data_IF_084281135729
#
_entry.id   IF_084281135729
#
_cell.length_a   1.000
_cell.length_b   1.000
_cell.length_c   1.000
_cell.angle_alpha   90.00
_cell.angle_beta   90.00
_cell.angle_gamma   90.00
#
_symmetry.space_group_name_H-M   'P 1'
#
loop_
_entity.id
_entity.type
_entity.pdbx_description
1 polymer ?
#
# COMPACT_ATOMS: atom_id res chain seq x y z
N UNK A 1 24.81 -62.87 20.18
CA UNK A 1 23.35 -61.91 19.20
C UNK A 1 22.98 -61.10 20.51
N UNK A 2 23.08 -61.95 22.45
CA UNK A 2 22.46 -60.51 23.52
C UNK A 2 22.79 -59.54 23.67
N UNK A 3 24.79 -59.43 23.15
CA UNK A 3 24.98 -58.19 23.73
C UNK A 3 25.28 -57.35 22.49
N UNK A 4 24.75 -57.91 20.96
CA UNK A 4 24.47 -56.70 20.13
C UNK A 4 23.12 -55.47 20.54
N UNK A 5 22.24 -56.57 20.87
CA UNK A 5 20.78 -55.51 21.26
C UNK A 5 21.26 -54.94 21.97
N UNK A 6 22.09 -55.20 23.11
CA UNK A 6 22.26 -54.23 24.11
C UNK A 6 22.84 -52.89 23.78
N UNK A 7 24.00 -53.11 22.74
CA UNK A 7 24.78 -51.94 22.38
C UNK A 7 24.05 -51.04 21.24
N UNK A 8 23.07 -51.72 20.82
CA UNK A 8 22.22 -50.72 19.62
C UNK A 8 21.09 -50.24 20.51
N UNK A 9 20.41 -51.06 21.53
CA UNK A 9 19.45 -50.20 22.32
C UNK A 9 20.01 -49.00 23.17
N UNK A 10 21.46 -49.41 23.79
CA UNK A 10 21.86 -48.11 24.70
C UNK A 10 22.63 -46.90 23.88
N UNK A 11 23.08 -47.35 22.31
CA UNK A 11 23.30 -46.27 20.88
C UNK A 11 22.08 -45.38 20.67
N UNK A 12 20.64 -46.07 20.49
CA UNK A 12 19.65 -45.25 20.25
C UNK A 12 19.22 -44.41 21.44
N UNK A 13 19.04 -44.84 22.73
CA UNK A 13 19.07 -43.79 23.59
C UNK A 13 19.90 -42.64 24.35
N UNK A 14 21.29 -43.02 24.10
CA UNK A 14 22.23 -41.44 23.99
C UNK A 14 22.09 -40.98 22.58
N UNK A 15 21.49 -41.62 21.13
CA UNK A 15 20.86 -40.58 20.31
C UNK A 15 19.85 -39.60 20.66
N UNK A 16 18.76 -40.05 21.00
CA UNK A 16 17.62 -39.29 21.87
C UNK A 16 17.85 -38.28 23.01
N UNK A 17 18.96 -38.89 23.54
CA UNK A 17 18.94 -37.66 24.48
C UNK A 17 19.85 -36.44 23.97
N UNK A 18 20.29 -36.66 22.65
CA UNK A 18 21.40 -35.82 22.09
C UNK A 18 20.41 -34.37 21.60
N UNK A 19 18.85 -35.40 21.04
CA UNK A 19 17.90 -34.52 20.38
C UNK A 19 17.32 -33.23 21.28
N UNK A 20 17.11 -34.05 22.94
CA UNK A 20 16.10 -33.25 23.77
C UNK A 20 17.06 -32.51 24.15
N UNK A 21 18.22 -32.20 24.18
CA UNK A 21 19.16 -30.79 24.49
C UNK A 21 19.23 -29.84 23.53
N UNK A 22 17.67 -29.55 23.14
CA UNK A 22 17.11 -28.60 22.47
C UNK A 22 17.97 -27.04 23.21
N UNK A 23 19.05 -26.34 22.54
CA UNK A 23 19.31 -25.29 23.02
C UNK A 23 18.13 -24.43 23.92
N UNK A 24 17.73 -24.89 25.48
CA UNK A 24 17.17 -23.76 26.10
C UNK A 24 18.32 -22.93 26.52
N UNK A 25 18.43 -21.93 25.20
CA UNK A 25 19.46 -20.42 25.92
C UNK A 25 18.31 -19.81 27.03
N UNK A 26 18.72 -20.58 28.06
CA UNK A 26 18.33 -19.71 29.12
C UNK A 26 18.62 -18.61 28.79
N UNK A 27 18.18 -17.45 28.34
CA UNK A 27 18.41 -15.96 28.65
C UNK A 27 18.12 -15.72 30.22
N UNK A 28 19.39 -15.71 30.85
CA UNK A 28 18.81 -15.48 32.85
C UNK A 28 18.74 -14.08 32.29
N UNK A 29 18.06 -13.51 33.80
CA UNK A 29 17.49 -12.26 33.67
C UNK A 29 18.21 -11.33 33.52
N UNK A 30 19.70 -11.28 33.64
CA UNK A 30 20.90 -10.55 34.18
C UNK A 30 21.47 -10.34 32.32
N UNK A 31 21.19 -11.04 31.23
CA UNK A 31 21.26 -11.15 30.06
C UNK A 31 19.99 -10.25 29.09
N UNK A 32 18.77 -10.21 29.78
CA UNK A 32 18.15 -9.93 28.74
C UNK A 32 18.43 -8.07 28.79
N UNK A 33 19.12 -7.27 27.87
CA UNK A 33 19.30 -5.86 28.32
C UNK A 33 17.70 -5.38 29.14
N UNK A 34 18.17 -4.42 29.92
CA UNK A 34 17.02 -4.06 30.74
C UNK A 34 16.38 -2.67 29.50
N UNK A 35 15.39 -3.53 28.88
CA UNK A 35 14.41 -2.25 27.81
C UNK A 35 13.61 -2.55 28.88
N UNK A 36 14.06 -0.85 29.24
CA UNK A 36 12.62 -0.42 29.96
C UNK A 36 11.07 -0.88 29.79
N UNK A 37 10.89 -1.58 30.47
CA UNK A 37 9.17 -2.33 30.01
C UNK A 37 8.37 -1.09 29.74
N UNK A 38 8.28 -0.99 28.61
CA UNK A 38 7.85 -0.03 27.57
C UNK A 38 6.02 -0.51 27.99
N UNK A 39 5.36 0.00 29.01
CA UNK A 39 3.94 0.22 29.35
C UNK A 39 3.50 0.32 27.69
N UNK A 40 3.62 -0.40 26.92
CA UNK A 40 2.72 -0.42 25.58
C UNK A 40 2.58 0.94 24.50
N UNK A 41 3.12 0.93 23.95
CA UNK A 41 3.17 2.21 23.10
C UNK A 41 1.36 2.48 22.09
N UNK A 42 0.97 3.73 22.35
CA UNK A 42 0.21 4.10 21.18
C UNK A 42 -0.02 3.73 19.81
N UNK A 43 -0.70 2.96 19.22
CA UNK A 43 -0.64 2.36 18.21
C UNK A 43 -1.76 3.60 16.98
N UNK A 44 -1.25 4.08 16.46
CA UNK A 44 -1.99 4.83 15.32
C UNK A 44 -3.19 4.85 14.48
N UNK A 45 -4.30 4.90 14.68
CA UNK A 45 -4.89 4.66 13.21
C UNK A 45 -5.71 5.50 12.77
N UNK A 46 -5.02 5.51 11.38
CA UNK A 46 -5.41 6.54 10.28
C UNK A 46 -6.42 6.38 9.48
N UNK A 47 -7.60 6.87 9.05
CA UNK A 47 -8.51 6.80 8.50
C UNK A 47 -8.58 7.42 7.53
N UNK A 48 -8.68 7.61 6.07
CA UNK A 48 -9.03 8.94 4.88
C UNK A 48 -10.35 8.76 4.59
N UNK A 49 -11.17 10.13 4.68
CA UNK A 49 -12.53 9.97 4.07
C UNK A 49 -12.09 9.93 2.86
N UNK A 50 -13.37 9.36 2.38
CA UNK A 50 -13.19 8.68 1.03
C UNK A 50 -13.46 9.93 -0.19
N UNK A 51 -14.75 10.39 0.85
CA UNK A 51 -15.15 11.98 0.12
C UNK A 51 -14.07 13.11 -0.42
N UNK A 52 -12.91 13.08 0.36
CA UNK A 52 -11.45 14.13 -0.03
C UNK A 52 -10.73 13.36 -1.31
N UNK A 53 -9.79 13.98 -1.40
CA UNK A 53 -8.92 13.52 -2.45
C UNK A 53 -7.97 12.81 -1.60
N UNK A 54 -7.39 11.75 -2.04
CA UNK A 54 -6.52 10.54 -1.98
C UNK A 54 -5.08 11.04 -2.67
N UNK A 55 -5.17 11.80 -3.58
CA UNK A 55 -4.21 12.08 -4.22
C UNK A 55 -4.05 13.51 -4.90
N UNK A 56 -2.56 14.47 -4.94
CA UNK A 56 -2.61 15.59 -5.54
C UNK A 56 -3.04 15.58 -7.04
N UNK A 57 -3.53 16.03 -7.58
CA UNK A 57 -4.11 16.07 -8.82
C UNK A 57 -3.67 17.24 -9.32
N UNK A 58 -4.22 18.37 -8.55
CA UNK A 58 -4.00 19.81 -9.03
C UNK A 58 -4.42 20.71 -7.73
N UNK A 59 -2.42 21.41 -7.39
CA UNK A 59 -2.38 21.56 -6.12
C UNK A 59 -3.38 22.52 -5.47
N UNK A 60 -3.95 23.23 -6.57
CA UNK A 60 -4.70 24.36 -6.25
C UNK A 60 -6.09 24.13 -5.21
N UNK A 61 -6.57 22.60 -5.97
CA UNK A 61 -7.66 22.65 -5.97
C UNK A 61 -8.19 21.09 -4.56
N UNK A 62 -6.83 20.48 -4.42
CA UNK A 62 -6.62 19.64 -3.23
C UNK A 62 -6.81 19.79 -1.96
N UNK A 63 -8.07 19.34 -1.62
CA UNK A 63 -8.64 19.16 -0.21
C UNK A 63 -8.64 17.75 0.17
N UNK A 64 -8.20 17.50 1.24
CA UNK A 64 -8.63 16.10 2.06
C UNK A 64 -8.70 15.91 3.40
N UNK A 65 -9.22 14.99 3.56
CA UNK A 65 -9.73 14.90 5.24
C UNK A 65 -9.27 13.56 5.43
N UNK A 66 -8.52 13.17 6.79
CA UNK A 66 -8.55 12.34 7.28
C UNK A 66 -8.81 11.97 9.31
N UNK A 67 -9.01 10.96 9.84
CA UNK A 67 -9.21 10.74 11.23
C UNK A 67 -8.18 10.50 11.77
N UNK A 68 -7.76 10.64 12.73
CA UNK A 68 -6.41 9.85 13.68
C UNK A 68 -7.17 9.38 14.50
N UNK A 69 -7.04 8.07 15.15
CA UNK A 69 -7.95 7.42 16.20
C UNK A 69 -6.51 6.71 16.62
N UNK A 70 -6.87 5.98 17.92
CA UNK A 70 -6.07 4.75 18.71
C UNK A 70 -6.62 3.90 18.21
N UNK A 71 -5.53 2.36 17.97
CA UNK A 71 -6.06 0.98 18.11
C UNK A 71 -6.49 0.72 18.42
N UNK A 72 -5.78 0.76 20.18
CA UNK A 72 -6.33 0.31 21.43
C UNK A 72 -7.29 1.54 22.33
N UNK A 73 -8.35 1.98 21.92
CA UNK A 73 -8.51 3.43 22.70
C UNK A 73 -8.77 3.47 24.03
N UNK A 74 -9.48 2.35 24.30
CA UNK A 74 -9.80 1.38 26.19
C UNK A 74 -8.55 1.27 26.81
N UNK A 75 -6.94 1.47 26.20
CA UNK A 75 -6.15 0.79 26.79
C UNK A 75 -5.20 2.07 27.78
N UNK A 76 -5.94 2.25 29.08
CA UNK A 76 -5.52 3.81 30.03
C UNK A 76 -4.18 3.50 30.04
N UNK A 77 -3.81 2.17 29.07
CA UNK A 77 -2.13 2.51 30.18
C UNK A 77 -0.95 2.89 28.99
N UNK A 78 -1.73 2.97 27.28
CA UNK A 78 -1.23 3.07 26.14
C UNK A 78 -1.79 4.26 25.59
N UNK A 79 -2.50 4.75 26.47
CA UNK A 79 -3.23 6.02 26.30
C UNK A 79 -2.52 7.63 26.36
N UNK A 80 -2.13 8.12 25.19
CA UNK A 80 -0.96 9.51 25.70
C UNK A 80 -1.85 10.35 25.88
N UNK A 81 -1.06 11.30 26.17
CA UNK A 81 -1.51 12.82 27.12
C UNK A 81 -2.22 13.68 25.82
N UNK A 82 -1.19 13.23 24.36
CA UNK A 82 -1.16 14.15 23.14
C UNK A 82 -0.51 13.66 22.27
N UNK A 83 -1.03 13.88 20.76
CA UNK A 83 -0.58 14.03 19.89
C UNK A 83 0.55 14.97 19.25
N UNK A 84 0.75 15.34 18.08
CA UNK A 84 1.24 15.83 16.95
C UNK A 84 1.16 15.22 16.05
N UNK A 85 0.74 15.85 14.40
CA UNK A 85 0.86 15.55 13.60
C UNK A 85 2.21 15.96 12.36
N UNK A 86 3.07 14.59 12.64
CA UNK A 86 4.67 14.97 11.94
C UNK A 86 4.20 14.74 10.42
N UNK A 87 5.11 15.38 9.08
CA UNK A 87 4.98 15.55 7.96
C UNK A 87 6.31 15.33 7.51
N UNK A 88 6.58 14.62 6.63
CA UNK A 88 7.86 14.65 5.69
C UNK A 88 7.54 14.56 4.21
N UNK A 89 8.38 15.69 3.69
CA UNK A 89 8.37 15.86 2.13
C UNK A 89 9.21 14.94 1.23
N UNK A 90 9.15 13.93 -0.02
CA UNK A 90 10.19 13.05 -0.29
C UNK A 90 10.93 12.62 -0.02
N UNK A 91 9.92 11.78 0.98
CA UNK A 91 11.13 10.54 2.49
C UNK A 91 12.84 11.37 2.90
N UNK A 92 12.54 12.86 3.02
CA UNK A 92 13.52 13.85 3.21
C UNK A 92 13.49 13.68 4.79
N UNK A 93 13.86 12.91 5.66
CA UNK A 93 14.09 12.49 7.24
C UNK A 93 14.46 13.29 8.17
N UNK A 94 15.26 14.34 7.07
CA UNK A 94 16.09 15.17 7.85
C UNK A 94 15.47 16.25 8.21
N UNK A 95 13.98 16.85 7.57
CA UNK A 95 13.66 17.89 7.55
C UNK A 95 12.01 17.28 7.86
N UNK A 96 11.57 16.89 8.85
CA UNK A 96 10.78 16.53 9.88
C UNK A 96 9.87 18.00 10.63
N UNK A 97 8.45 18.02 9.53
CA UNK A 97 7.93 19.70 10.27
C UNK A 97 6.51 18.85 10.79
N UNK A 98 6.33 19.64 11.91
CA UNK A 98 4.75 19.70 12.59
C UNK A 98 3.70 20.52 11.77
N UNK A 99 2.37 19.50 11.26
CA UNK A 99 1.41 19.98 10.84
C UNK A 99 0.44 20.42 11.67
N UNK A 100 0.29 19.58 12.96
CA UNK A 100 -0.84 19.83 13.97
C UNK A 100 -0.71 19.38 15.14
N UNK A 101 -0.56 20.02 16.50
CA UNK A 101 0.08 19.80 17.62
C UNK A 101 -1.13 19.84 19.06
N UNK A 102 -0.77 19.34 19.44
CA UNK A 102 -1.32 19.37 20.71
C UNK A 102 -2.99 18.65 20.87
N UNK A 103 -2.74 17.85 20.06
CA UNK A 103 -4.22 16.51 19.69
C UNK A 103 -4.61 15.88 21.52
N UNK A 104 -5.33 16.05 21.83
CA UNK A 104 -5.94 15.77 23.08
C UNK A 104 -6.84 14.64 23.51
N UNK A 105 -8.02 14.07 22.40
CA UNK A 105 -9.30 13.71 22.19
C UNK A 105 -8.65 13.24 20.75
N UNK A 106 -9.29 11.80 21.00
CA UNK A 106 -9.68 10.74 19.89
C UNK A 106 -10.96 10.00 20.01
N UNK A 107 -11.62 9.56 18.33
CA UNK A 107 -10.96 9.97 17.16
C UNK A 107 -10.73 11.86 17.02
N UNK A 108 -10.19 12.26 15.73
CA UNK A 108 -9.36 13.52 15.64
C UNK A 108 -10.06 13.51 14.35
N UNK A 109 -10.78 14.31 13.94
CA UNK A 109 -10.63 14.47 11.71
C UNK A 109 -10.43 15.81 11.74
N UNK A 110 -9.18 15.75 10.97
CA UNK A 110 -8.38 16.83 10.59
C UNK A 110 -8.01 17.17 9.06
N UNK A 111 -8.66 18.28 8.79
CA UNK A 111 -8.68 19.04 7.49
C UNK A 111 -7.60 19.01 6.49
N UNK A 112 -6.97 18.91 5.65
CA UNK A 112 -5.42 18.98 4.71
C UNK A 112 -5.32 19.55 3.17
N UNK A 113 -4.37 20.62 3.36
CA UNK A 113 -5.13 21.50 1.67
C UNK A 113 -3.42 21.42 1.23
N UNK A 114 -3.05 21.28 0.24
CA UNK A 114 -1.53 21.55 -0.84
C UNK A 114 -1.25 22.94 -0.07
N UNK A 115 -1.91 23.48 -0.14
CA UNK A 115 -1.46 24.64 0.75
C UNK A 115 -0.70 25.23 1.93
N UNK A 116 -1.73 24.29 2.77
CA UNK A 116 -0.98 24.13 4.04
C UNK A 116 0.29 23.38 4.02
N UNK A 117 0.68 22.70 3.33
CA UNK A 117 1.89 21.83 3.30
C UNK A 117 2.87 22.62 2.33
N UNK A 118 2.65 23.28 1.52
CA UNK A 118 3.61 24.59 0.57
C UNK A 118 4.12 25.13 1.53
N UNK A 119 3.31 25.92 2.84
CA UNK A 119 3.80 27.03 3.85
C UNK A 119 4.52 26.05 4.20
N UNK A 120 4.21 25.09 5.14
CA UNK A 120 4.96 24.01 6.03
C UNK A 120 6.39 23.71 5.84
N UNK A 121 6.47 23.71 4.25
CA UNK A 121 7.63 23.01 3.75
C UNK A 121 8.32 24.50 3.04
N UNK A 122 8.12 25.70 3.34
CA UNK A 122 8.07 26.85 2.62
C UNK A 122 8.72 26.90 0.96
N UNK A 123 7.80 26.44 0.39
CA UNK A 123 8.04 26.23 -0.87
C UNK A 123 6.37 26.85 -1.90
N UNK A 124 6.90 27.06 -3.02
CA UNK A 124 5.22 27.77 -3.69
C UNK A 124 4.36 26.45 -3.96
N UNK A 125 3.36 26.57 -4.41
CA UNK A 125 2.51 26.01 -4.33
C UNK A 125 2.28 25.15 -5.82
N UNK A 126 2.54 25.57 -7.01
CA UNK A 126 3.17 25.59 -7.77
C UNK A 126 4.48 24.64 -7.94
N UNK A 127 5.45 24.24 -7.09
CA UNK A 127 6.60 23.66 -6.85
C UNK A 127 5.79 22.20 -7.18
N UNK A 128 4.72 21.91 -6.24
CA UNK A 128 4.23 20.75 -5.60
C UNK A 128 3.69 19.97 -7.12
N UNK A 129 4.49 19.22 -7.72
CA UNK A 129 4.47 18.88 -9.35
C UNK A 129 4.53 17.11 -9.03
N UNK A 130 4.41 16.44 -10.29
CA UNK A 130 4.30 14.70 -10.19
C UNK A 130 5.55 14.42 -9.68
N UNK A 131 5.31 13.27 -8.78
CA UNK A 131 6.48 12.50 -8.01
C UNK A 131 6.76 13.35 -6.42
N UNK A 132 6.31 14.45 -6.10
CA UNK A 132 6.11 14.93 -5.08
C UNK A 132 5.00 13.90 -4.12
N UNK A 133 5.91 13.48 -2.84
CA UNK A 133 5.09 12.85 -1.73
C UNK A 133 5.09 13.52 -0.34
N UNK A 134 3.66 13.41 0.21
CA UNK A 134 3.73 14.58 1.91
C UNK A 134 3.37 12.69 2.39
N UNK A 135 4.55 12.79 3.31
CA UNK A 135 4.24 11.11 4.24
C UNK A 135 3.82 11.98 6.03
N UNK A 136 2.52 11.32 6.32
CA UNK A 136 1.95 12.29 7.58
C UNK A 136 1.95 10.95 8.78
N UNK A 137 2.33 10.86 10.30
CA UNK A 137 2.88 10.52 11.19
C UNK A 137 1.68 11.00 11.96
N UNK A 138 1.95 10.12 13.18
CA UNK A 138 1.50 10.71 15.00
C UNK A 138 2.42 11.16 15.58
N UNK A 139 2.96 11.77 16.08
CA UNK A 139 3.60 11.61 17.48
C UNK A 139 3.37 11.58 18.41
N UNK A 140 3.48 10.98 19.73
CA UNK A 140 2.49 10.70 20.98
C UNK A 140 3.53 11.18 22.13
N UNK A 141 2.87 12.46 22.93
CA UNK A 141 3.35 12.45 24.09
C UNK A 141 2.51 11.63 25.08
N UNK A 142 3.43 10.84 26.10
CA UNK A 142 2.51 9.86 27.25
C UNK A 142 2.68 10.91 28.14
N UNK A 143 1.88 10.63 29.35
CA UNK A 143 1.64 11.25 30.78
C UNK A 143 2.70 10.94 31.70
N UNK A 144 3.59 10.46 31.20
CA UNK A 144 5.25 10.72 31.74
C UNK A 144 6.08 11.51 31.17
N UNK A 145 5.91 12.38 30.29
CA UNK A 145 6.77 13.32 29.02
C UNK A 145 7.25 12.40 28.37
N UNK A 146 7.31 11.39 28.21
CA UNK A 146 8.13 10.16 26.97
C UNK A 146 7.70 10.37 25.90
N UNK A 147 8.34 10.80 24.50
CA UNK A 147 7.94 11.26 23.32
C UNK A 147 7.58 9.75 22.82
N UNK A 148 6.94 9.86 21.67
CA UNK A 148 6.99 8.13 20.89
C UNK A 148 6.70 8.77 19.57
N UNK A 149 8.03 9.50 18.66
CA UNK A 149 7.95 10.02 17.27
C UNK A 149 7.30 8.55 16.32
N UNK A 150 6.44 9.72 15.42
CA UNK A 150 6.43 9.08 14.57
C UNK A 150 7.22 8.53 13.48
N UNK A 151 8.45 9.61 13.18
CA UNK A 151 9.41 9.44 12.74
C UNK A 151 10.46 9.30 13.20
N UNK A 152 11.19 7.67 13.33
CA UNK A 152 12.62 7.98 14.04
C UNK A 152 13.89 7.64 13.02
N UNK A 153 14.84 8.53 12.80
CA UNK A 153 15.52 8.98 12.12
C UNK A 153 16.65 8.03 12.87
N UNK A 154 17.89 6.88 12.49
CA UNK A 154 18.39 5.71 12.53
C UNK A 154 19.63 6.26 11.47
N UNK A 155 20.98 6.35 12.52
CA UNK A 155 22.05 6.37 11.67
C UNK A 155 22.25 4.92 10.65
N UNK A 156 22.85 5.19 9.66
CA UNK A 156 23.35 3.69 9.01
C UNK A 156 24.88 3.85 9.14
N UNK A 157 25.50 3.60 8.71
CA UNK A 157 27.05 3.62 7.92
C UNK A 157 27.05 3.37 6.51
N UNK A 158 26.08 3.29 5.60
CA UNK A 158 25.99 3.52 3.95
C UNK A 158 24.58 4.23 3.82
N UNK A 159 23.81 4.66 4.53
CA UNK A 159 22.77 5.63 4.45
C UNK A 159 22.42 6.35 5.89
N UNK A 160 23.11 7.17 5.61
CA UNK A 160 23.22 8.17 7.12
C UNK A 160 22.32 8.43 7.65
N UNK A 161 20.94 8.11 7.19
CA UNK A 161 19.41 8.69 7.58
C UNK A 161 18.81 7.45 7.40
N UNK A 162 18.12 6.95 7.76
CA UNK A 162 16.60 5.47 7.39
C UNK A 162 15.94 5.57 8.64
N UNK A 163 14.84 6.62 7.86
CA UNK A 163 13.27 6.55 8.95
C UNK A 163 12.92 4.76 9.27
N UNK A 164 12.50 5.00 10.03
CA UNK A 164 11.29 4.05 10.92
C UNK A 164 10.30 4.65 12.07
N UNK A 165 9.12 4.12 12.18
CA UNK A 165 8.05 4.61 12.71
C UNK A 165 8.58 3.28 14.00
N UNK A 166 8.81 3.33 15.09
CA UNK A 166 8.82 2.76 16.41
C UNK A 166 7.11 2.03 16.46
N UNK A 167 6.23 2.41 16.17
CA UNK A 167 5.17 1.86 16.00
C UNK A 167 4.49 0.62 15.18
N UNK A 168 5.46 1.33 13.81
CA UNK A 168 5.42 0.19 12.53
C UNK A 168 6.88 -0.50 12.52
N UNK A 169 7.71 -0.63 13.74
CA UNK A 169 8.81 -1.72 13.66
C UNK A 169 8.75 -3.26 13.24
N UNK A 170 7.28 -3.61 13.34
CA UNK A 170 7.06 -4.73 12.51
C UNK A 170 6.27 -4.95 12.04
N UNK A 171 6.43 -6.08 10.76
CA UNK A 171 5.50 -5.99 9.32
C UNK A 171 4.00 -6.31 10.05
N UNK A 172 4.01 -6.74 11.67
CA UNK A 172 2.76 -7.66 11.98
C UNK A 172 1.57 -6.42 12.64
N UNK A 173 2.15 -4.98 12.82
CA UNK A 173 1.10 -4.02 13.05
C UNK A 173 0.42 -3.90 11.23
N UNK A 174 1.15 -3.21 10.42
CA UNK A 174 0.38 -3.12 9.59
C UNK A 174 -0.25 -3.85 9.25
N UNK A 175 -0.38 -5.57 9.34
CA UNK A 175 -1.18 -6.26 9.16
C UNK A 175 -2.51 -6.72 9.92
N UNK A 176 -2.50 -5.83 10.89
CA UNK A 176 -3.94 -6.08 11.78
C UNK A 176 -4.96 -5.34 10.40
N UNK A 177 -6.10 -5.89 11.11
CA UNK A 177 -7.22 -5.55 10.88
C UNK A 177 -7.70 -3.77 10.82
N UNK A 178 -7.75 -3.00 9.32
CA UNK A 178 -8.26 -1.35 9.79
C UNK A 178 -6.60 -0.78 10.31
N UNK A 179 -5.53 -1.39 10.33
CA UNK A 179 -3.88 -0.53 11.28
C UNK A 179 -3.61 -0.06 9.93
N UNK A 180 -3.77 1.43 9.97
CA UNK A 180 -2.96 1.77 9.13
C UNK A 180 -2.45 3.50 10.04
N UNK A 181 -0.88 2.96 10.21
CA UNK A 181 -0.03 3.86 10.42
C UNK A 181 0.65 5.08 10.31
N UNK A 182 0.09 5.44 9.18
CA UNK A 182 0.37 6.98 8.39
C UNK A 182 -0.30 7.27 7.14
N UNK A 183 -0.45 8.28 6.55
CA UNK A 183 -1.32 9.01 5.67
C UNK A 183 0.04 9.56 4.73
N UNK A 184 -0.21 8.55 3.43
CA UNK A 184 0.70 9.13 2.25
C UNK A 184 0.02 10.25 1.18
N UNK A 185 0.13 11.18 0.84
CA UNK A 185 -0.53 11.80 -0.47
C UNK A 185 0.65 12.18 -1.20
N UNK A 186 0.54 11.84 -2.78
CA UNK A 186 1.19 11.37 -3.62
C UNK A 186 1.08 12.81 -4.84
N UNK A 187 1.88 13.14 -5.61
CA UNK A 187 1.55 14.21 -6.14
C UNK A 187 1.58 13.23 -7.48
N UNK A 188 0.35 13.71 -8.69
CA UNK A 188 0.18 12.67 -9.80
C UNK A 188 -0.30 13.74 -10.66
N UNK A 189 -0.04 13.15 -11.98
CA UNK A 189 -0.51 14.03 -13.07
C UNK A 189 -1.98 13.79 -13.00
N UNK A 190 -2.43 15.05 -13.50
CA UNK A 190 -4.67 14.78 -13.62
C UNK A 190 -4.82 13.57 -14.56
N UNK A 191 -5.72 13.26 -13.92
CA UNK A 191 -6.32 11.85 -14.70
C UNK A 191 -7.42 12.27 -15.76
N UNK A 192 -7.34 12.50 -16.76
CA UNK A 192 -8.17 12.62 -18.00
C UNK A 192 -8.39 11.75 -18.65
N UNK A 193 -9.82 11.17 -18.91
CA UNK A 193 -10.07 10.27 -19.58
C UNK A 193 -9.69 10.29 -21.05
N UNK A 194 -9.71 11.39 -21.59
CA UNK A 194 -9.30 11.44 -23.25
C UNK A 194 -8.10 10.99 -23.62
N UNK A 195 -7.46 11.43 -22.45
CA UNK A 195 -5.74 10.66 -22.79
C UNK A 195 -5.80 9.33 -22.72
N UNK A 196 -6.78 8.76 -22.76
CA UNK A 196 -7.02 7.15 -22.99
C UNK A 196 -7.62 6.91 -23.80
N UNK A 197 -7.97 7.48 -24.60
CA UNK A 197 -8.53 7.25 -26.29
C UNK A 197 -7.76 7.50 -27.07
N UNK A 198 -7.65 6.70 -28.01
CA UNK A 198 -6.86 6.62 -29.22
C UNK A 198 -6.34 5.18 -29.58
N UNK A 199 -5.27 4.71 -30.72
CA UNK A 199 -4.60 4.03 -30.78
C UNK A 199 -3.52 3.22 -29.70
N UNK A 200 -3.81 2.08 -28.82
CA UNK A 200 -3.24 1.87 -27.73
C UNK A 200 -2.25 0.39 -28.32
N UNK A 201 -0.57 0.61 -27.37
CA UNK A 201 -0.32 -0.91 -27.82
C UNK A 201 -0.92 -1.89 -26.23
N UNK A 202 -0.94 -2.74 -26.70
CA UNK A 202 -1.61 -4.15 -25.57
C UNK A 202 -0.33 -4.90 -25.42
N UNK A 203 0.20 -4.87 -24.04
CA UNK A 203 1.28 -5.98 -23.43
C UNK A 203 0.20 -7.37 -22.85
N UNK A 204 0.03 -8.61 -23.35
CA UNK A 204 -0.83 -9.52 -23.08
C UNK A 204 -0.21 -10.69 -23.05
N UNK A 205 0.73 -10.66 -21.39
CA UNK A 205 1.37 -12.30 -21.83
C UNK A 205 1.27 -13.32 -21.93
N UNK A 206 -0.31 -13.16 -21.18
CA UNK A 206 -1.20 -14.74 -21.01
C UNK A 206 -1.21 -15.17 -21.83
N UNK A 207 -2.20 -14.63 -23.54
CA UNK A 207 -2.27 -14.72 -24.74
C UNK A 207 -1.48 -14.35 -25.71
N UNK A 208 -0.80 -13.74 -25.48
CA UNK A 208 -0.02 -12.84 -26.98
C UNK A 208 1.43 -13.18 -26.19
N UNK A 209 2.90 -13.64 -27.11
CA UNK A 209 4.06 -13.04 -26.48
C UNK A 209 3.87 -12.09 -27.53
N UNK A 210 4.28 -11.08 -27.13
CA UNK A 210 4.59 -9.84 -27.65
C UNK A 210 3.73 -8.51 -27.42
N UNK A 211 3.60 -7.65 -28.06
CA UNK A 211 2.82 -6.33 -27.76
C UNK A 211 1.54 -6.10 -29.29
N UNK A 212 0.48 -6.27 -29.46
CA UNK A 212 -0.20 -5.76 -30.74
C UNK A 212 -1.33 -4.60 -30.20
N UNK A 213 -1.68 -4.07 -31.78
CA UNK A 213 -2.24 -2.73 -31.45
C UNK A 213 -3.87 -3.10 -31.07
N UNK A 214 -4.25 -2.01 -30.40
CA UNK A 214 -6.11 -2.16 -30.02
C UNK A 214 -6.42 -0.74 -30.38
N UNK A 215 -7.58 -0.40 -30.34
CA UNK A 215 -8.48 0.95 -29.71
C UNK A 215 -9.12 0.87 -29.04
N UNK A 216 -8.51 2.60 -28.29
CA UNK A 216 -9.46 2.62 -27.02
C UNK A 216 -10.67 3.48 -27.15
N UNK A 217 -11.91 3.44 -27.04
CA UNK A 217 -12.43 4.50 -27.20
C UNK A 217 -13.58 4.86 -26.02
N UNK A 218 -13.83 6.01 -25.37
CA UNK A 218 -14.93 6.35 -24.82
C UNK A 218 -16.32 6.16 -24.96
N UNK A 219 -16.94 5.53 -23.57
CA UNK A 219 -18.03 5.30 -23.73
C UNK A 219 -18.82 5.80 -22.72
N UNK A 220 -18.30 7.00 -22.19
CA UNK A 220 -19.18 7.87 -20.80
C UNK A 220 -18.02 8.28 -19.92
N UNK A 221 -18.59 8.89 -19.09
CA UNK A 221 -17.77 10.06 -18.54
C UNK A 221 -16.51 9.56 -17.90
N UNK A 222 -16.65 8.02 -17.40
CA UNK A 222 -15.56 7.38 -16.70
C UNK A 222 -16.00 6.04 -17.39
N UNK A 223 -15.97 5.60 -18.45
CA UNK A 223 -16.12 4.26 -18.81
C UNK A 223 -14.68 4.61 -20.67
N UNK A 224 -14.27 3.38 -20.72
CA UNK A 224 -13.47 2.56 -21.89
C UNK A 224 -13.82 1.77 -22.22
N UNK A 225 -14.17 1.76 -23.70
CA UNK A 225 -13.87 0.53 -24.79
C UNK A 225 -12.59 0.53 -25.22
N UNK A 226 -12.31 -1.00 -24.75
CA UNK A 226 -11.10 -1.46 -25.59
C UNK A 226 -11.85 -2.38 -27.05
N UNK A 227 -11.44 -2.14 -27.64
CA UNK A 227 -11.07 -3.30 -28.99
C UNK A 227 -9.96 -3.69 -29.80
N UNK A 228 -10.29 -4.94 -30.34
CA UNK A 228 -9.20 -5.54 -30.45
C UNK A 228 -8.23 -5.90 -29.94
N UNK A 229 -8.82 -7.15 -28.95
CA UNK A 229 -8.17 -7.78 -28.33
C UNK A 229 -7.24 -9.08 -29.11
N UNK A 230 -6.31 -9.20 -29.09
CA UNK A 230 -5.58 -10.36 -30.03
C UNK A 230 -5.65 -10.30 -31.43
N UNK A 231 -5.60 -8.77 -31.81
CA UNK A 231 -5.54 -8.35 -32.95
C UNK A 231 -7.37 -8.69 -33.98
N UNK A 232 -8.60 -8.68 -33.12
CA UNK A 232 -9.66 -9.32 -33.83
C UNK A 232 -10.33 -8.22 -33.37
N UNK A 233 -10.83 -6.99 -34.31
CA UNK A 233 -11.53 -6.14 -34.17
C UNK A 233 -12.96 -5.94 -33.61
N UNK A 234 -13.87 -7.59 -33.70
CA UNK A 234 -14.95 -7.86 -32.96
C UNK A 234 -14.64 -8.09 -31.34
N UNK A 235 -13.37 -8.19 -31.36
CA UNK A 235 -13.78 -8.55 -29.32
C UNK A 235 -13.42 -7.33 -29.13
N UNK A 236 -14.15 -7.13 -27.52
CA UNK A 236 -14.94 -5.70 -26.95
C UNK A 236 -14.72 -6.00 -25.64
N UNK A 237 -14.34 -5.24 -24.56
CA UNK A 237 -14.84 -4.96 -22.92
C UNK A 237 -14.31 -3.78 -22.71
N UNK A 238 -15.54 -3.27 -21.68
CA UNK A 238 -15.48 -2.17 -21.27
C UNK A 238 -14.79 -1.81 -19.67
N UNK A 239 -14.10 -1.08 -18.98
CA UNK A 239 -13.29 -0.55 -18.40
C UNK A 239 -13.58 0.62 -17.59
N UNK A 240 -13.59 0.46 -16.70
CA UNK A 240 -14.49 1.36 -15.86
C UNK A 240 -13.43 2.30 -14.96
N UNK A 241 -13.11 3.35 -14.73
CA UNK A 241 -12.09 4.01 -14.07
C UNK A 241 -12.59 4.95 -12.90
N UNK A 242 -11.84 5.01 -12.36
CA UNK A 242 -12.25 5.56 -11.02
C UNK A 242 -10.96 6.85 -10.69
N UNK A 243 -11.25 7.70 -10.85
CA UNK A 243 -10.61 9.26 -10.69
C UNK A 243 -10.05 9.64 -9.57
N UNK A 244 -10.54 9.12 -8.65
CA UNK A 244 -10.16 9.64 -6.92
C UNK A 244 -8.90 8.21 -7.25
N UNK A 245 -9.37 7.35 -6.93
CA UNK A 245 -8.58 6.05 -6.36
C UNK A 245 -7.66 6.24 -7.66
N UNK A 246 -7.26 6.57 -8.56
CA UNK A 246 -6.97 6.24 -9.46
C UNK A 246 -6.55 4.24 -10.01
N UNK A 247 -7.89 3.83 -10.25
CA UNK A 247 -8.03 2.50 -10.15
C UNK A 247 -8.86 2.02 -11.82
N UNK A 248 -8.42 1.24 -12.25
CA UNK A 248 -9.69 0.84 -13.23
C UNK A 248 -9.93 -0.85 -12.70
N UNK A 249 -11.42 -0.80 -13.57
CA UNK A 249 -12.39 -2.17 -12.64
C UNK A 249 -13.11 -2.75 -13.95
N UNK A 250 -12.77 -3.54 -14.28
CA UNK A 250 -13.37 -4.97 -15.22
C UNK A 250 -14.45 -5.13 -15.16
N UNK A 251 -15.64 -5.33 -15.03
CA UNK A 251 -16.88 -6.41 -14.28
C UNK A 251 -16.88 -7.45 -15.67
N UNK A 252 -17.39 -8.34 -14.98
CA UNK A 252 -17.74 -9.88 -15.60
C UNK A 252 -17.97 -9.38 -17.18
N UNK A 253 -18.01 -9.58 -18.24
CA UNK A 253 -18.24 -9.88 -19.17
C UNK A 253 -17.84 -10.55 -20.95
N UNK A 254 -18.30 -10.92 -21.34
CA UNK A 254 -17.76 -11.82 -22.95
C UNK A 254 -17.09 -10.56 -23.62
N UNK A 255 -15.96 -10.73 -24.34
CA UNK A 255 -15.04 -9.99 -25.01
C UNK A 255 -15.56 -10.63 -26.54
N UNK A 256 -15.22 -12.11 -26.13
CA UNK A 256 -15.65 -13.05 -27.97
C UNK A 256 -16.54 -13.58 -27.47
N UNK A 257 -17.72 -13.76 -28.30
CA UNK A 257 -18.62 -15.50 -28.40
C UNK A 257 -17.73 -16.50 -28.70
N UNK A 258 -16.22 -16.37 -29.83
CA UNK A 258 -15.56 -17.85 -29.87
C UNK A 258 -14.41 -16.90 -30.27
N UNK A 259 -13.22 -17.41 -29.72
CA UNK A 259 -11.84 -17.50 -29.45
C UNK A 259 -10.97 -18.55 -29.52
N UNK A 260 -9.97 -18.83 -30.31
CA UNK A 260 -9.06 -19.80 -30.03
C UNK A 260 -9.95 -21.23 -30.39
N UNK A 261 -11.09 -21.02 -30.61
CA UNK A 261 -11.50 -22.71 -30.33
C UNK A 261 -12.78 -22.33 -28.79
N UNK A 262 -12.42 -21.91 -28.66
CA UNK A 262 -13.31 -21.74 -27.47
C UNK A 262 -14.32 -20.72 -27.41
N UNK A 263 -15.61 -21.20 -26.72
CA UNK A 263 -16.91 -20.30 -26.51
C UNK A 263 -17.19 -19.40 -25.60
N UNK A 264 -17.75 -18.06 -25.30
CA UNK A 264 -17.50 -16.93 -24.51
C UNK A 264 -16.46 -16.82 -23.73
N UNK A 265 -15.40 -16.14 -24.38
CA UNK A 265 -14.28 -15.75 -23.64
C UNK A 265 -15.06 -14.55 -22.72
N UNK A 266 -15.07 -14.59 -22.02
CA UNK A 266 -15.30 -13.66 -20.85
C UNK A 266 -14.01 -13.26 -20.26
N UNK A 267 -13.80 -12.21 -19.61
CA UNK A 267 -12.87 -11.59 -18.98
C UNK A 267 -13.63 -10.55 -17.55
N UNK A 268 -13.23 -10.56 -16.42
CA UNK A 268 -13.00 -9.78 -15.16
C UNK A 268 -11.83 -9.20 -14.36
N UNK A 269 -11.86 -8.48 -13.89
CA UNK A 269 -10.55 -8.10 -13.13
C UNK A 269 -10.64 -6.54 -12.56
N UNK A 270 -9.52 -6.24 -11.95
CA UNK A 270 -9.02 -4.52 -11.79
C UNK A 270 -7.56 -4.21 -11.57
N UNK A 271 -7.41 -3.07 -11.71
CA UNK A 271 -5.77 -2.61 -11.67
C UNK A 271 -5.64 -1.11 -11.31
N UNK A 272 -4.62 -0.44 -12.02
CA UNK A 272 -4.05 0.80 -11.60
C UNK A 272 -4.20 1.65 -12.62
N UNK A 273 -4.44 2.90 -12.36
CA UNK A 273 -4.16 3.91 -14.09
C UNK A 273 -3.01 4.92 -13.81
N UNK A 274 -1.75 5.03 -14.35
CA UNK A 274 -0.65 5.94 -14.62
C UNK A 274 -0.84 6.88 -15.42
N UNK A 275 -2.03 8.15 -15.17
CA UNK A 275 -1.86 8.93 -16.15
C UNK A 275 -0.78 9.56 -16.02
N UNK A 276 0.35 9.64 -15.34
CA UNK A 276 2.13 10.20 -16.23
C UNK A 276 2.27 9.79 -17.36
N UNK A 277 1.98 8.27 -17.24
CA UNK A 277 2.35 7.11 -18.54
C UNK A 277 1.69 6.82 -19.73
N UNK A 278 -0.19 7.29 -19.55
CA UNK A 278 -0.76 7.26 -19.70
C UNK A 278 -0.93 5.40 -20.28
N UNK A 279 -0.79 4.85 -19.01
CA UNK A 279 -0.92 3.57 -18.95
C UNK A 279 -1.90 3.19 -17.88
N UNK A 280 -2.96 1.97 -18.27
CA UNK A 280 -3.54 0.96 -17.44
C UNK A 280 -3.15 -0.16 -17.23
N UNK A 281 -2.94 -0.76 -15.74
CA UNK A 281 -2.05 -2.28 -15.68
C UNK A 281 -3.70 -3.26 -15.42
N UNK A 282 -3.64 -3.95 -15.64
CA UNK A 282 -5.01 -4.82 -14.97
C UNK A 282 -4.54 -6.28 -14.79
N UNK A 283 -4.87 -6.78 -13.47
CA UNK A 283 -4.45 -8.33 -13.36
C UNK A 283 -6.28 -8.64 -14.05
N UNK A 284 -6.69 -9.70 -15.19
CA UNK A 284 -7.44 -10.04 -15.92
C UNK A 284 -7.69 -11.58 -15.47
N UNK A 285 -8.99 -12.09 -14.64
CA UNK A 285 -8.94 -13.41 -15.08
C UNK A 285 -10.20 -13.46 -16.20
N UNK A 286 -9.66 -14.93 -16.92
CA UNK A 286 -10.06 -15.23 -17.86
C UNK A 286 -10.91 -16.93 -18.22
N UNK A 287 -11.96 -16.42 -18.64
CA UNK A 287 -12.75 -17.38 -18.11
C UNK A 287 -13.84 -18.15 -19.82
N UNK A 288 -14.14 -19.32 -20.00
CA UNK A 288 -14.94 -19.93 -21.31
C UNK A 288 -15.68 -20.41 -21.12
N UNK A 289 -16.43 -21.20 -21.81
CA UNK A 289 -17.40 -22.36 -21.23
C UNK A 289 -17.18 -23.10 -20.93
N UNK A 290 -15.84 -23.69 -21.52
CA UNK A 290 -15.12 -25.03 -20.99
C UNK A 290 -14.00 -25.09 -20.22
N UNK A 291 -14.13 -23.74 -19.01
CA UNK A 291 -13.42 -23.25 -17.67
C UNK A 291 -12.83 -22.13 -17.57
N UNK A 292 -11.59 -22.27 -16.94
CA UNK A 292 -10.52 -20.88 -16.85
C UNK A 292 -9.24 -20.90 -17.33
N UNK A 293 -8.59 -19.93 -17.19
CA UNK A 293 -7.54 -19.35 -18.01
C UNK A 293 -6.49 -19.07 -16.72
N UNK A 294 -7.37 -18.87 -15.81
CA UNK A 294 -6.97 -18.00 -15.00
C UNK A 294 -6.66 -16.39 -15.01
N UNK A 295 -5.53 -16.42 -13.79
CA UNK A 295 -5.32 -14.60 -13.82
C UNK A 295 -3.96 -14.20 -14.51
N UNK A 296 -4.14 -13.04 -15.69
CA UNK A 296 -2.84 -12.29 -16.10
C UNK A 296 -2.78 -10.84 -15.84
N UNK A 297 -1.47 -10.54 -15.89
CA UNK A 297 -1.44 -9.14 -16.60
C UNK A 297 -1.37 -8.76 -17.79
N UNK A 298 -2.53 -7.80 -17.10
CA UNK A 298 -3.06 -6.79 -18.97
C UNK A 298 -2.84 -5.50 -19.20
N UNK A 299 -1.32 -4.78 -20.08
CA UNK A 299 -1.49 -3.39 -19.82
C UNK A 299 -1.78 -3.17 -21.25
N UNK A 300 -1.97 -2.10 -21.05
CA UNK A 300 -2.70 -0.85 -21.97
C UNK A 300 -1.72 0.44 -21.92
N UNK A 301 -0.92 0.87 -23.23
CA UNK A 301 -0.12 2.01 -23.13
C UNK A 301 -0.76 2.35 -24.85
N UNK A 302 -0.76 4.20 -24.14
CA UNK A 302 -1.23 5.14 -24.97
C UNK A 302 -0.07 5.69 -25.41
#
# INVERSE_FOLDING_TARGET
>A
MKHIIKLTVLMAITLQMVFLSGCKKEYGPDKIPNFPVMDGAPVPKFALDPAGDLVIQQPEEFKSKFTLDLYFPDDLKTAPQSADISVVMNNNYKDIRKFKTGITTFPVTIEITAAELATLFNIDLADIVPGYKFELRADFTMKDGTVIPGFVTLPDKKNPVKSSSPNTASSDVNNWPGSKTNIIFNAVCPLEIEDFVGAAAIEDPFFYEGKYAATVTQEGDNMLRLSGLNEDPASTFLIKIDFKAFTATVAKQVVAPSMFGYTNLAVEGSGTVDACNKKITLDLKWTVDQGSFGNGAFIIKL
#
